data_IF_828789866173
#
_entry.id   IF_828789866173
#
_cell.length_a   1.000
_cell.length_b   1.000
_cell.length_c   1.000
_cell.angle_alpha   90.00
_cell.angle_beta   90.00
_cell.angle_gamma   90.00
#
_symmetry.space_group_name_H-M   'P 1'
#
loop_
_entity.id
_entity.type
_entity.pdbx_description
1 polymer ?
#
# COMPACT_ATOMS: atom_id res chain seq x y z
N UNK A 1 3.79 -21.36 29.74
CA UNK A 1 4.26 -21.84 28.45
C UNK A 1 3.67 -22.20 27.65
N UNK A 2 3.00 -23.19 28.25
CA UNK A 2 2.05 -23.61 27.37
C UNK A 2 0.53 -22.86 27.26
N UNK A 3 -0.28 -22.79 28.36
CA UNK A 3 -0.93 -21.26 28.66
C UNK A 3 -0.72 -20.21 27.64
N UNK A 4 0.09 -19.82 27.66
CA UNK A 4 0.39 -18.80 26.78
C UNK A 4 0.70 -19.09 25.23
N UNK A 5 1.25 -20.03 24.97
CA UNK A 5 0.96 -20.59 23.31
C UNK A 5 -0.52 -20.91 22.76
N UNK A 6 -1.30 -21.42 24.02
CA UNK A 6 -2.49 -22.16 23.36
C UNK A 6 -3.51 -20.30 23.38
N UNK A 7 -3.24 -19.15 24.12
CA UNK A 7 -3.47 -17.96 24.06
C UNK A 7 -3.28 -17.43 22.50
N UNK A 8 -2.10 -17.30 22.25
CA UNK A 8 -1.04 -16.84 21.13
C UNK A 8 -2.51 -17.59 20.13
N UNK A 9 -2.73 -19.33 19.80
CA UNK A 9 -3.34 -19.75 18.75
C UNK A 9 -4.32 -19.25 18.94
N UNK A 10 -5.51 -19.38 19.46
CA UNK A 10 -6.24 -18.35 19.98
C UNK A 10 -6.69 -17.44 19.14
N UNK A 11 -5.76 -16.30 19.74
CA UNK A 11 -5.87 -14.88 19.45
C UNK A 11 -5.47 -14.78 18.10
N UNK A 12 -4.32 -15.38 17.23
CA UNK A 12 -4.21 -15.22 15.82
C UNK A 12 -4.95 -15.50 14.98
N UNK A 13 -6.33 -16.38 15.52
CA UNK A 13 -7.29 -17.26 14.21
C UNK A 13 -9.24 -15.97 14.70
N UNK A 14 -8.71 -15.23 15.22
CA UNK A 14 -9.70 -14.05 15.70
C UNK A 14 -9.64 -13.00 14.60
N UNK A 15 -10.81 -12.83 14.18
CA UNK A 15 -11.08 -11.42 13.53
C UNK A 15 -9.96 -10.29 13.53
N UNK A 16 -9.57 -9.79 12.37
CA UNK A 16 -8.86 -8.70 12.46
C UNK A 16 -6.99 -8.82 13.42
N UNK A 17 -6.71 -10.03 13.94
CA UNK A 17 -5.76 -10.26 14.76
C UNK A 17 -4.46 -10.34 13.51
N UNK A 18 -3.37 -9.66 13.58
CA UNK A 18 -2.25 -10.20 12.94
C UNK A 18 -2.31 -12.51 12.76
N UNK A 19 -1.91 -12.58 12.05
CA UNK A 19 -1.74 -14.32 12.32
C UNK A 19 -0.20 -14.57 12.65
N UNK A 20 0.65 -13.65 12.34
CA UNK A 20 2.20 -13.62 13.44
C UNK A 20 1.97 -12.46 13.95
N UNK A 21 2.91 -12.72 15.28
CA UNK A 21 3.41 -11.28 16.20
C UNK A 21 4.13 -10.77 15.58
N UNK A 22 3.97 -9.52 15.37
CA UNK A 22 4.79 -8.33 15.34
C UNK A 22 4.72 -7.23 15.80
N UNK A 23 5.87 -5.86 16.28
CA UNK A 23 5.55 -5.01 17.23
C UNK A 23 6.07 -4.11 15.63
N UNK A 24 4.97 -2.91 15.68
CA UNK A 24 5.59 -1.81 15.02
C UNK A 24 6.69 -0.93 16.03
N UNK A 25 7.42 -0.55 14.68
CA UNK A 25 8.45 0.43 15.68
C UNK A 25 8.46 1.45 14.58
N UNK A 26 7.39 1.69 13.93
CA UNK A 26 7.33 2.33 12.73
C UNK A 26 6.41 3.81 13.17
N UNK A 27 6.67 5.15 12.68
CA UNK A 27 5.53 6.04 13.34
C UNK A 27 5.83 7.04 11.72
N UNK A 28 5.10 6.60 11.33
CA UNK A 28 4.33 7.36 9.44
C UNK A 28 3.15 7.82 9.37
N UNK A 29 2.51 8.46 10.33
CA UNK A 29 0.76 8.18 9.79
C UNK A 29 -0.01 9.81 9.56
N UNK A 30 0.92 10.57 9.86
CA UNK A 30 0.48 11.61 9.05
C UNK A 30 1.12 12.93 9.10
N UNK A 31 1.99 13.72 7.80
CA UNK A 31 2.72 15.13 7.46
C UNK A 31 2.17 15.64 7.25
N UNK A 32 0.92 16.94 7.39
CA UNK A 32 0.03 18.05 6.75
C UNK A 32 1.23 18.63 6.49
N UNK A 33 2.22 19.00 7.09
CA UNK A 33 3.46 19.91 6.94
C UNK A 33 4.70 20.08 6.32
N UNK A 34 4.50 18.40 5.83
CA UNK A 34 5.60 18.31 5.09
C UNK A 34 6.14 19.32 3.57
N UNK A 35 7.11 19.35 3.12
CA UNK A 35 7.62 20.07 2.03
C UNK A 35 8.16 19.06 1.23
N UNK A 36 6.99 18.70 -0.19
CA UNK A 36 7.31 18.08 -1.42
C UNK A 36 8.19 18.84 -2.24
N UNK A 37 9.17 18.18 -2.49
CA UNK A 37 9.93 18.83 -4.20
C UNK A 37 10.52 17.33 -5.32
N UNK A 38 11.00 17.76 -6.03
CA UNK A 38 10.97 16.79 -7.48
C UNK A 38 12.50 17.16 -7.53
N UNK A 39 13.52 16.41 -7.10
CA UNK A 39 15.11 16.74 -6.91
C UNK A 39 15.82 16.46 -8.26
N UNK A 40 15.03 15.85 -9.24
CA UNK A 40 15.75 15.57 -10.44
C UNK A 40 15.37 16.83 -11.66
N UNK A 41 13.67 17.79 -11.33
CA UNK A 41 13.00 18.67 -12.02
C UNK A 41 12.51 17.83 -12.94
N UNK A 42 11.55 17.08 -12.09
CA UNK A 42 10.09 16.26 -13.24
C UNK A 42 9.09 17.42 -13.47
N UNK A 43 9.00 17.05 -14.54
CA UNK A 43 7.19 18.15 -14.82
C UNK A 43 6.31 18.13 -14.25
N UNK A 44 5.85 19.22 -13.76
CA UNK A 44 4.41 19.28 -12.90
C UNK A 44 3.71 20.09 -13.69
N UNK A 45 2.08 19.88 -13.58
CA UNK A 45 0.90 19.95 -14.52
C UNK A 45 0.22 21.24 -14.10
N UNK A 46 -0.13 22.33 -14.68
CA UNK A 46 -1.39 23.13 -14.25
C UNK A 46 -2.38 21.87 -14.96
N UNK A 47 -3.80 22.70 -14.42
CA UNK A 47 -4.95 22.11 -14.30
C UNK A 47 -5.11 21.79 -16.07
N UNK A 48 -4.78 22.67 -16.62
CA UNK A 48 -5.09 22.93 -18.52
C UNK A 48 -4.00 22.27 -19.07
N UNK A 49 -2.68 22.59 -18.55
CA UNK A 49 -1.30 21.94 -19.13
C UNK A 49 -1.81 20.19 -19.12
N UNK A 50 -2.67 19.83 -18.12
CA UNK A 50 -2.44 17.95 -17.66
C UNK A 50 -3.59 17.85 -18.77
N UNK A 51 -4.06 18.56 -18.65
CA UNK A 51 -5.67 18.22 -19.88
C UNK A 51 -5.32 18.08 -21.12
N UNK A 52 -4.04 19.44 -21.71
CA UNK A 52 -3.64 19.08 -22.96
C UNK A 52 -3.21 18.14 -22.90
N UNK A 53 -1.88 17.09 -22.17
CA UNK A 53 -1.31 16.30 -22.52
C UNK A 53 -2.00 15.00 -22.84
N UNK A 54 -3.07 14.80 -21.49
CA UNK A 54 -3.90 14.20 -21.71
C UNK A 54 -4.60 13.36 -23.36
N UNK A 55 -4.42 14.92 -23.50
CA UNK A 55 -5.92 15.19 -24.88
C UNK A 55 -5.19 14.86 -26.36
N UNK A 56 -3.90 15.18 -25.83
CA UNK A 56 -2.51 14.96 -26.99
C UNK A 56 -1.67 13.57 -26.89
N UNK A 57 -1.81 12.85 -26.09
CA UNK A 57 -0.92 11.62 -26.05
C UNK A 57 -1.42 10.68 -25.32
N UNK A 58 -2.85 10.35 -24.87
CA UNK A 58 -3.35 9.76 -24.08
C UNK A 58 -4.97 9.06 -24.75
N UNK A 59 -5.45 10.19 -24.94
CA UNK A 59 -7.46 10.29 -24.70
C UNK A 59 -7.35 8.86 -26.24
N UNK A 60 -6.69 8.99 -26.87
CA UNK A 60 -7.28 8.67 -28.83
C UNK A 60 -6.60 6.96 -28.45
N UNK A 61 -5.97 6.84 -27.65
CA UNK A 61 -5.64 5.31 -27.74
C UNK A 61 -6.47 4.84 -26.30
N UNK A 62 -7.32 5.28 -25.59
CA UNK A 62 -8.04 4.62 -24.86
C UNK A 62 -9.60 4.05 -25.35
N UNK A 63 -9.62 4.19 -26.64
CA UNK A 63 -11.11 3.92 -27.36
C UNK A 63 -12.05 4.60 -27.24
N UNK A 64 -13.31 3.83 -27.54
CA UNK A 64 -14.44 4.84 -27.53
C UNK A 64 -15.42 3.84 -26.15
N UNK A 65 -14.54 3.13 -25.87
CA UNK A 65 -15.83 2.58 -24.34
C UNK A 65 -15.88 3.60 -23.37
N UNK A 66 -16.34 3.97 -23.03
CA UNK A 66 -17.16 5.02 -21.40
C UNK A 66 -16.15 4.56 -20.76
N UNK A 67 -15.91 3.21 -20.24
CA UNK A 67 -15.03 3.04 -19.14
C UNK A 67 -13.44 3.61 -19.60
N UNK A 68 -12.98 3.60 -20.55
CA UNK A 68 -11.65 4.18 -20.89
C UNK A 68 -11.67 5.47 -21.28
N UNK A 69 -13.19 5.89 -20.96
CA UNK A 69 -13.01 7.52 -21.75
C UNK A 69 -12.51 8.62 -21.07
N UNK A 70 -12.56 9.81 -21.33
CA UNK A 70 -11.97 10.67 -20.47
C UNK A 70 -12.84 11.35 -19.03
N UNK A 71 -14.01 11.04 -18.74
CA UNK A 71 -14.71 10.69 -17.51
C UNK A 71 -13.81 11.06 -16.21
N UNK A 72 -12.93 9.94 -15.89
CA UNK A 72 -12.59 9.75 -15.04
C UNK A 72 -11.30 10.65 -14.90
N UNK A 73 -10.46 11.28 -16.05
CA UNK A 73 -9.89 11.98 -16.18
C UNK A 73 -10.03 13.19 -15.97
N UNK A 74 -11.42 13.80 -16.14
CA UNK A 74 -11.91 15.08 -16.25
C UNK A 74 -12.09 15.38 -14.65
N UNK A 75 -12.77 14.20 -14.23
CA UNK A 75 -13.18 14.18 -12.21
C UNK A 75 -11.96 14.59 -11.76
N UNK A 76 -10.81 13.82 -11.92
CA UNK A 76 -9.95 13.76 -11.11
C UNK A 76 -8.92 15.06 -10.79
N UNK A 77 -9.35 15.93 -12.30
CA UNK A 77 -8.45 16.90 -12.97
C UNK A 77 -9.06 18.07 -12.16
N UNK A 78 -10.62 17.84 -12.32
CA UNK A 78 -11.43 19.46 -11.31
C UNK A 78 -11.41 19.20 -10.13
N UNK A 79 -11.09 17.75 -9.57
CA UNK A 79 -11.32 17.61 -7.31
C UNK A 79 -9.59 17.76 -6.95
N UNK A 80 -8.35 18.00 -8.15
CA UNK A 80 -7.57 17.99 -7.17
C UNK A 80 -6.91 19.69 -7.54
N UNK A 81 -6.54 19.83 -6.29
CA UNK A 81 -6.37 21.30 -5.48
C UNK A 81 -5.05 20.98 -5.00
N UNK A 82 -4.04 22.56 -4.20
CA UNK A 82 -3.39 22.90 -4.01
C UNK A 82 -2.36 21.37 -2.65
N UNK A 83 -3.19 20.21 -2.73
CA UNK A 83 -2.91 19.24 -1.91
C UNK A 83 -2.37 17.95 -2.76
N UNK A 84 -2.39 18.24 -4.50
CA UNK A 84 -2.12 17.31 -5.06
C UNK A 84 -1.68 17.94 -6.21
N UNK A 85 -0.12 17.33 -6.54
CA UNK A 85 0.46 18.08 -7.86
C UNK A 85 0.32 17.27 -8.84
N UNK A 86 -0.33 17.58 -9.66
CA UNK A 86 -0.35 16.75 -11.46
C UNK A 86 0.79 16.65 -11.95
N UNK A 87 1.46 15.17 -12.13
CA UNK A 87 2.14 14.75 -13.29
C UNK A 87 1.97 13.32 -13.91
N UNK A 88 2.91 12.94 -15.10
CA UNK A 88 3.23 12.20 -15.78
C UNK A 88 3.80 11.36 -15.73
N UNK A 89 3.24 9.65 -14.66
CA UNK A 89 4.24 8.63 -15.10
C UNK A 89 4.58 8.16 -16.75
N UNK A 90 5.76 8.01 -17.07
CA UNK A 90 6.68 7.06 -18.41
C UNK A 90 7.02 6.38 -18.33
N UNK A 91 6.80 5.37 -18.59
CA UNK A 91 6.78 3.86 -18.71
C UNK A 91 8.53 4.02 -18.56
N UNK A 92 9.40 3.44 -17.48
CA UNK A 92 10.90 2.90 -17.16
C UNK A 92 11.54 4.06 -16.81
N UNK A 93 10.62 5.49 -17.04
CA UNK A 93 11.55 6.44 -16.69
C UNK A 93 10.77 6.69 -15.44
N UNK A 94 11.82 7.04 -14.05
CA UNK A 94 11.47 6.81 -12.46
C UNK A 94 11.63 8.45 -12.13
N UNK A 95 10.37 8.86 -11.39
CA UNK A 95 10.34 9.77 -10.79
C UNK A 95 10.54 10.23 -9.63
N UNK A 96 10.61 11.51 -8.91
CA UNK A 96 11.49 11.20 -7.58
C UNK A 96 10.84 12.25 -7.00
N UNK A 97 10.21 11.91 -5.49
CA UNK A 97 9.53 12.97 -4.64
C UNK A 97 10.43 12.99 -3.32
N UNK A 98 10.60 14.09 -3.00
CA UNK A 98 11.47 14.19 -1.68
C UNK A 98 10.09 14.92 -1.26
N UNK A 99 10.17 14.23 0.57
CA UNK A 99 9.52 15.28 1.38
C UNK A 99 10.61 15.73 2.61
N UNK A 100 10.44 16.67 3.23
CA UNK A 100 11.53 17.56 4.05
C UNK A 100 10.48 18.00 5.12
N UNK A 101 10.95 18.66 6.35
CA UNK A 101 10.27 19.25 7.24
C UNK A 101 8.99 18.05 7.80
N UNK A 102 9.53 16.88 8.07
CA UNK A 102 8.90 16.09 8.83
C UNK A 102 8.71 16.24 9.92
N UNK A 103 7.24 15.97 10.87
CA UNK A 103 7.51 16.90 12.30
C UNK A 103 6.60 15.28 13.41
N UNK A 104 6.26 14.60 12.73
CA UNK A 104 5.51 13.31 13.44
C UNK A 104 5.78 11.77 13.29
N UNK A 105 7.71 11.82 12.32
CA UNK A 105 7.72 10.68 12.01
C UNK A 105 8.78 9.90 12.50
N UNK A 106 8.77 8.82 13.03
CA UNK A 106 10.01 8.37 13.85
C UNK A 106 10.08 6.58 13.48
N UNK A 107 11.43 6.37 13.94
CA UNK A 107 11.72 4.69 13.65
C UNK A 107 12.44 4.42 14.83
N UNK A 108 12.07 3.60 15.83
CA UNK A 108 12.70 3.20 16.97
C UNK A 108 13.42 4.48 17.67
N UNK A 109 12.05 5.31 17.91
CA UNK A 109 12.88 7.05 18.89
C UNK A 109 13.22 7.24 17.90
N UNK A 110 13.86 7.14 16.56
CA UNK A 110 15.28 8.34 15.97
C UNK A 110 14.06 8.61 15.00
N UNK A 111 14.03 10.18 14.75
CA UNK A 111 13.55 10.69 13.81
C UNK A 111 13.59 10.83 12.52
N UNK A 112 12.70 10.91 11.55
CA UNK A 112 12.82 10.77 10.06
C UNK A 112 12.95 12.15 9.61
N UNK A 113 13.94 12.69 9.24
CA UNK A 113 13.90 13.91 8.54
C UNK A 113 13.48 14.35 7.44
N UNK A 114 13.48 13.12 6.59
CA UNK A 114 13.10 13.24 5.08
C UNK A 114 12.55 11.63 4.62
N UNK A 115 11.51 11.64 3.61
CA UNK A 115 11.39 10.75 3.05
C UNK A 115 11.50 10.83 1.87
N UNK A 116 12.07 9.59 1.24
CA UNK A 116 12.15 9.74 -0.75
C UNK A 116 11.77 8.39 -1.27
N UNK A 117 10.31 9.05 -1.71
CA UNK A 117 9.81 8.29 -3.10
C UNK A 117 10.30 8.35 -4.65
N UNK A 118 10.60 7.03 -5.21
CA UNK A 118 10.91 6.90 -6.52
C UNK A 118 9.67 5.97 -7.31
N UNK A 119 9.19 6.65 -8.17
CA UNK A 119 7.58 5.84 -8.99
C UNK A 119 8.31 5.34 -10.20
N UNK A 120 8.34 4.62 -10.32
CA UNK A 120 8.66 4.00 -12.19
C UNK A 120 7.32 3.23 -12.41
N UNK A 121 6.49 3.59 -13.72
CA UNK A 121 5.53 2.79 -14.15
C UNK A 121 6.42 1.88 -15.16
N UNK A 122 5.48 0.65 -14.68
CA UNK A 122 6.35 -0.36 -15.12
C UNK A 122 4.61 -1.03 -16.78
N UNK A 123 3.87 -1.08 -16.61
CA UNK A 123 3.05 -1.14 -17.37
C UNK A 123 1.78 -0.13 -17.14
N UNK A 124 0.79 -0.38 -18.30
CA UNK A 124 -0.35 0.60 -18.51
C UNK A 124 -1.38 -0.73 -18.67
N UNK A 125 -1.14 -2.26 -19.47
CA UNK A 125 -1.51 -2.91 -19.55
C UNK A 125 -3.04 -2.24 -20.62
N UNK A 126 -2.28 -0.84 -21.34
CA UNK A 126 -3.84 -0.45 -22.45
C UNK A 126 -2.11 -0.41 -23.86
N UNK A 127 -3.03 -1.24 -24.52
CA UNK A 127 -2.45 -1.01 -25.73
C UNK A 127 -1.87 0.41 -26.48
N UNK A 128 -0.44 0.54 -26.45
CA UNK A 128 -0.11 1.74 -27.34
C UNK A 128 0.17 2.98 -26.38
N UNK A 129 -0.57 2.66 -25.22
CA UNK A 129 -0.42 3.79 -23.40
C UNK A 129 0.98 3.37 -22.63
N UNK A 130 1.83 3.88 -22.83
CA UNK A 130 2.93 4.02 -22.19
C UNK A 130 3.26 5.13 -21.17
N UNK A 131 2.12 6.30 -20.78
CA UNK A 131 2.37 7.20 -19.74
C UNK A 131 0.97 6.63 -19.28
N UNK A 132 0.95 7.64 -17.84
CA UNK A 132 -0.30 7.23 -16.73
C UNK A 132 -0.35 8.61 -16.39
N UNK A 133 -1.62 9.45 -16.44
CA UNK A 133 -1.21 10.93 -15.59
C UNK A 133 -1.53 10.10 -13.83
N UNK A 134 -0.66 10.93 -13.06
CA UNK A 134 -1.13 10.38 -11.62
C UNK A 134 -1.02 11.96 -10.59
N UNK A 135 -1.29 11.88 -9.67
CA UNK A 135 -1.71 13.01 -8.66
C UNK A 135 -0.88 12.26 -7.48
N UNK A 136 0.21 13.15 -6.87
CA UNK A 136 1.80 13.12 -5.89
C UNK A 136 0.91 14.01 -4.92
N UNK A 137 0.40 12.98 -3.33
CA UNK A 137 -0.34 14.11 -2.70
C UNK A 137 0.74 15.15 -1.84
N UNK A 138 0.89 15.69 -0.99
CA UNK A 138 1.77 16.94 -0.53
C UNK A 138 2.33 16.43 1.07
N UNK A 139 1.18 15.21 1.44
CA UNK A 139 1.17 14.53 3.04
C UNK A 139 1.92 13.09 2.31
N UNK A 140 2.83 12.76 2.16
CA UNK A 140 3.45 11.28 1.93
C UNK A 140 2.75 10.26 2.78
N UNK A 141 2.00 10.09 3.83
CA UNK A 141 1.49 9.71 4.24
C UNK A 141 -0.19 9.12 3.71
N UNK A 142 -0.42 10.13 2.48
CA UNK A 142 -1.32 9.95 1.79
C UNK A 142 -1.09 9.33 0.31
N UNK A 143 -0.11 9.69 -0.16
CA UNK A 143 0.99 9.18 -0.72
C UNK A 143 0.40 9.19 -2.52
N UNK A 144 -0.40 8.90 -3.15
CA UNK A 144 -0.47 9.30 -4.81
C UNK A 144 -2.03 8.09 -5.03
N UNK A 145 -2.68 9.16 -6.20
CA UNK A 145 -3.31 8.32 -6.91
C UNK A 145 -3.23 8.46 -8.48
N UNK A 146 -3.32 7.34 -8.91
CA UNK A 146 -3.16 7.27 -10.14
C UNK A 146 -4.29 6.40 -11.26
N UNK A 147 -4.43 7.44 -12.82
CA UNK A 147 -5.07 6.42 -13.79
C UNK A 147 -5.24 5.61 -13.81
N UNK A 148 -5.76 4.16 -13.71
CA UNK A 148 -5.34 3.02 -14.03
C UNK A 148 -6.42 2.85 -15.58
N UNK A 149 -7.53 3.76 -16.25
CA UNK A 149 -7.77 3.82 -16.87
C UNK A 149 -8.87 2.19 -17.39
N UNK A 150 -9.09 1.46 -16.46
CA UNK A 150 -9.18 -0.01 -16.53
C UNK A 150 -8.73 -1.04 -17.30
N UNK A 151 -7.26 -0.73 -17.10
CA UNK A 151 -5.73 -1.52 -17.65
C UNK A 151 -5.71 -2.40 -16.62
N UNK A 152 -4.65 -2.63 -16.45
CA UNK A 152 -3.49 -3.13 -15.56
C UNK A 152 -2.55 -2.53 -15.23
N UNK A 153 -2.27 -1.25 -14.40
CA UNK A 153 -1.58 -0.45 -14.08
C UNK A 153 -0.21 -1.48 -13.07
N UNK A 154 1.26 -1.51 -13.37
CA UNK A 154 2.04 -2.13 -12.76
C UNK A 154 2.84 -0.74 -12.06
N UNK A 155 3.04 -0.25 -11.18
CA UNK A 155 4.00 0.97 -10.81
C UNK A 155 4.66 0.61 -9.57
N UNK A 156 6.60 0.53 -10.00
CA UNK A 156 7.19 0.36 -8.80
C UNK A 156 7.37 1.47 -8.01
N UNK A 157 7.28 1.14 -6.30
CA UNK A 157 7.77 2.40 -5.97
C UNK A 157 8.69 1.38 -4.50
N UNK A 158 9.90 2.78 -4.99
CA UNK A 158 10.79 2.44 -3.97
C UNK A 158 10.52 3.74 -2.90
N UNK A 159 11.21 3.30 -1.53
CA UNK A 159 10.95 4.56 -0.66
C UNK A 159 12.35 4.19 0.36
N UNK A 160 12.96 5.11 0.62
CA UNK A 160 14.15 5.33 1.62
C UNK A 160 13.70 6.77 2.81
N UNK A 161 13.87 6.34 3.94
CA UNK A 161 13.67 7.31 5.10
C UNK A 161 15.23 8.09 5.25
N UNK A 162 15.43 8.82 5.49
CA UNK A 162 16.40 9.57 5.80
C UNK A 162 16.40 10.14 7.31
N UNK A 163 17.87 10.32 8.63
CA UNK A 163 17.74 10.51 10.08
C UNK A 163 17.97 12.07 9.68
N UNK A 164 18.31 12.43 10.77
CA UNK A 164 18.52 14.01 10.68
C UNK A 164 19.77 14.78 10.40
N UNK A 165 20.95 13.78 10.29
CA UNK A 165 22.12 13.69 9.79
C UNK A 165 22.38 13.23 8.61
N UNK A 166 20.97 13.22 7.48
CA UNK A 166 21.04 12.89 6.23
C UNK A 166 21.45 11.52 5.94
N UNK A 167 21.66 10.57 7.00
CA UNK A 167 22.06 9.62 6.50
C UNK A 167 20.78 8.28 6.31
N UNK A 168 20.66 7.16 5.64
CA UNK A 168 19.68 6.64 5.31
C UNK A 168 19.82 5.86 6.68
N UNK A 169 17.95 5.29 6.92
CA UNK A 169 17.55 4.96 7.83
C UNK A 169 17.43 3.45 7.34
N UNK A 170 18.00 2.19 8.13
CA UNK A 170 17.61 0.95 7.96
C UNK A 170 16.43 0.69 8.50
N UNK A 171 14.80 0.68 8.02
CA UNK A 171 13.54 0.03 8.46
C UNK A 171 13.18 -1.21 8.42
N UNK A 172 14.40 -2.07 8.56
CA UNK A 172 14.02 -3.18 9.24
C UNK A 172 13.16 -3.72 10.29
N UNK A 173 11.79 -4.38 9.84
CA UNK A 173 10.67 -4.58 11.22
C UNK A 173 10.15 -3.52 11.20
N UNK A 174 10.14 -2.54 10.45
CA UNK A 174 8.41 -1.78 10.17
C UNK A 174 7.59 -2.14 9.83
N UNK A 175 6.41 -1.87 10.36
CA UNK A 175 5.16 -2.46 9.26
C UNK A 175 4.48 -1.22 8.65
N UNK A 176 3.92 -1.92 7.50
CA UNK A 176 3.32 -1.05 6.49
C UNK A 176 1.88 -1.41 6.71
N UNK A 177 1.13 -0.55 6.56
CA UNK A 177 -0.08 -1.06 6.37
C UNK A 177 -0.37 -0.58 4.56
N UNK A 178 -0.87 -2.07 4.21
CA UNK A 178 -1.75 -2.15 2.98
C UNK A 178 -2.73 -2.24 2.93
N UNK A 179 -3.86 -1.37 3.13
CA UNK A 179 -5.32 -1.47 2.99
C UNK A 179 -6.36 -0.93 1.73
N UNK A 180 -7.84 -0.68 2.03
CA UNK A 180 -8.30 -0.43 1.37
C UNK A 180 -8.08 -1.40 -0.16
N UNK A 181 -7.87 -2.44 0.00
CA UNK A 181 -7.57 -3.24 -1.40
C UNK A 181 -8.93 -4.10 -1.88
N UNK A 182 -9.54 -3.07 -2.73
CA UNK A 182 -10.81 -3.85 -3.26
C UNK A 182 -10.86 -4.37 -4.30
N UNK A 183 -11.67 -5.77 -4.71
CA UNK A 183 -11.77 -6.75 -5.47
C UNK A 183 -13.77 -6.39 -5.86
N UNK A 184 -13.86 -6.08 -7.00
CA UNK A 184 -15.44 -5.73 -7.65
C UNK A 184 -15.50 -6.08 -8.68
N UNK A 185 -16.82 -6.94 -8.93
CA UNK A 185 -17.82 -7.81 -9.33
C UNK A 185 -18.19 -6.87 -10.82
N UNK A 186 -18.60 -5.46 -10.23
CA UNK A 186 -19.45 -4.85 -11.30
C UNK A 186 -20.53 -4.44 -11.16
N UNK A 187 -21.44 -3.76 -10.98
CA UNK A 187 -22.70 -3.47 -11.05
C UNK A 187 -23.75 -3.17 -11.92
N UNK A 188 -24.64 -2.92 -12.05
CA UNK A 188 -25.91 -2.33 -13.02
C UNK A 188 -24.73 -0.69 -13.33
N UNK A 189 -24.98 -0.25 -12.70
CA UNK A 189 -24.27 1.46 -13.12
C UNK A 189 -22.86 1.26 -12.92
N UNK A 190 -21.87 0.11 -12.89
CA UNK A 190 -20.51 0.13 -13.13
C UNK A 190 -20.41 -1.11 -13.45
N UNK A 191 -20.20 -1.72 -14.65
CA UNK A 191 -20.49 -2.84 -15.12
C UNK A 191 -19.24 -3.31 -15.21
N UNK A 192 -18.56 -4.72 -15.65
CA UNK A 192 -17.24 -4.80 -15.45
C UNK A 192 -16.76 -4.31 -17.12
N UNK A 193 -15.61 -4.22 -17.37
CA UNK A 193 -15.00 -3.89 -18.35
C UNK A 193 -14.42 -5.76 -18.80
N UNK A 194 -14.21 -5.61 -19.89
CA UNK A 194 -13.82 -6.84 -20.85
C UNK A 194 -14.44 -8.61 -20.09
N UNK A 195 -15.71 -7.91 -19.54
CA UNK A 195 -15.84 -9.18 -18.58
C UNK A 195 -15.19 -9.33 -17.19
N UNK A 196 -14.63 -8.63 -16.77
CA UNK A 196 -13.00 -9.10 -15.59
C UNK A 196 -13.46 -8.58 -14.43
N UNK A 197 -13.25 -8.91 -13.45
CA UNK A 197 -13.69 -8.31 -12.09
C UNK A 197 -12.49 -7.10 -12.25
N UNK A 198 -12.54 -6.16 -10.92
CA UNK A 198 -11.77 -4.70 -10.98
C UNK A 198 -11.47 -5.46 -9.68
N UNK A 199 -9.73 -5.64 -9.37
CA UNK A 199 -9.30 -5.54 -8.19
C UNK A 199 -7.87 -4.84 -7.86
N UNK A 200 -7.88 -4.05 -7.04
CA UNK A 200 -6.44 -3.53 -6.21
C UNK A 200 -5.56 -4.47 -5.44
N UNK A 201 -4.59 -4.11 -6.09
CA UNK A 201 -3.27 -5.10 -5.84
C UNK A 201 -2.07 -4.34 -5.21
N UNK A 202 -1.16 -5.26 -4.53
CA UNK A 202 0.21 -4.82 -3.90
C UNK A 202 0.86 -6.25 -5.00
N UNK A 203 1.08 -5.69 -5.65
CA UNK A 203 1.74 -6.54 -6.97
C UNK A 203 3.17 -7.30 -6.30
N UNK A 204 3.96 -7.12 -5.61
CA UNK A 204 5.22 -7.60 -4.44
C UNK A 204 5.48 -6.97 -3.96
N UNK A 205 6.54 -7.06 -2.79
CA UNK A 205 6.86 -6.52 -1.86
C UNK A 205 8.33 -7.12 -1.73
N UNK A 206 9.25 -6.63 -0.95
CA UNK A 206 10.38 -7.37 -1.32
C UNK A 206 10.45 -7.26 0.66
N UNK A 207 9.45 -7.23 0.93
CA UNK A 207 9.50 -8.00 2.54
C UNK A 207 8.75 -9.01 2.30
N UNK A 208 8.08 -8.97 3.89
CA UNK A 208 7.23 -10.24 4.60
C UNK A 208 5.56 -9.99 4.28
N UNK A 209 4.86 -10.34 3.91
CA UNK A 209 3.15 -10.19 3.77
C UNK A 209 2.74 -11.07 5.12
N UNK A 210 2.08 -10.17 6.23
CA UNK A 210 1.42 -10.74 7.06
C UNK A 210 -0.06 -10.74 7.43
N UNK A 211 -0.53 -11.83 6.84
CA UNK A 211 -2.03 -11.79 6.89
C UNK A 211 -2.83 -11.53 8.26
N UNK A 212 -3.96 -10.84 8.24
CA UNK A 212 -4.48 -10.39 9.17
C UNK A 212 -5.86 -11.39 8.83
N UNK A 213 -6.08 -12.13 10.45
CA UNK A 213 -7.10 -13.40 10.25
C UNK A 213 -8.53 -12.41 9.95
N UNK A 214 -9.19 -13.26 9.34
CA UNK A 214 -10.71 -12.79 8.38
C UNK A 214 -10.53 -11.68 7.44
N UNK A 215 -9.63 -11.52 6.99
CA UNK A 215 -9.21 -10.82 5.64
C UNK A 215 -9.88 -11.01 4.84
N UNK A 216 -9.98 -10.61 3.86
CA UNK A 216 -10.16 -10.70 2.42
C UNK A 216 -8.86 -10.71 1.53
N UNK A 217 -8.22 -9.97 2.15
CA UNK A 217 -6.67 -9.93 1.67
C UNK A 217 -5.33 -11.26 1.78
N UNK A 218 -5.61 -11.96 0.62
CA UNK A 218 -4.16 -13.11 1.20
C UNK A 218 -3.07 -12.91 0.04
N UNK A 219 -1.98 -13.36 0.37
CA UNK A 219 -0.57 -13.65 -0.40
C UNK A 219 -1.13 -14.61 -1.55
N UNK A 220 -0.81 -13.86 -2.78
CA UNK A 220 -1.16 -15.10 -3.98
C UNK A 220 -0.16 -15.65 -4.32
N UNK A 221 -0.08 -16.75 -5.60
CA UNK A 221 0.80 -17.28 -5.92
C UNK A 221 1.83 -16.61 -6.82
N UNK A 222 1.36 -15.56 -6.94
CA UNK A 222 2.42 -14.47 -8.05
C UNK A 222 2.90 -13.57 -7.29
N UNK A 223 3.03 -14.08 -5.65
CA UNK A 223 3.62 -13.11 -5.12
C UNK A 223 3.49 -11.69 -4.52
N UNK A 224 2.16 -11.34 -5.14
CA UNK A 224 0.97 -10.21 -4.43
C UNK A 224 0.16 -10.51 -3.42
N UNK A 225 -0.16 -9.73 -3.14
CA UNK A 225 -1.29 -9.62 -1.93
C UNK A 225 -2.77 -8.94 -2.75
N UNK A 226 -4.05 -9.52 -2.60
CA UNK A 226 -5.07 -8.97 -3.14
C UNK A 226 -6.25 -9.88 -2.88
N UNK A 227 -7.43 -9.80 -2.88
CA UNK A 227 -8.87 -10.84 -2.31
C UNK A 227 -9.06 -11.19 -4.07
N UNK A 228 -8.99 -12.85 -3.44
CA UNK A 228 -9.06 -13.73 -4.59
C UNK A 228 -10.35 -13.66 -5.32
N UNK A 229 -11.69 -12.96 -4.12
CA UNK A 229 -12.92 -13.30 -4.47
C UNK A 229 -13.32 -11.51 -3.91
N UNK A 230 -14.70 -11.13 -4.69
CA UNK A 230 -15.38 -10.04 -4.48
C UNK A 230 -15.71 -9.84 -2.71
N UNK A 231 -15.04 -8.95 -2.33
CA UNK A 231 -14.85 -8.52 -0.91
C UNK A 231 -16.19 -7.35 -1.04
N UNK A 232 -16.67 -6.41 -1.79
CA UNK A 232 -17.46 -5.27 -1.86
C UNK A 232 -19.27 -5.85 -2.02
N UNK A 233 -19.27 -6.75 -1.77
CA UNK A 233 -20.86 -7.13 -2.75
C UNK A 233 -21.31 -8.41 -0.90
N UNK A 234 -22.29 -8.27 -0.60
CA UNK A 234 -22.70 -9.08 0.65
C UNK A 234 -23.52 -9.94 -0.04
N UNK A 235 -24.19 -9.60 -0.85
CA UNK A 235 -25.04 -9.96 -2.11
C UNK A 235 -24.54 -11.11 -2.90
N UNK A 236 -23.36 -10.98 -3.24
CA UNK A 236 -22.68 -11.51 -4.40
C UNK A 236 -21.70 -12.44 -3.63
N UNK A 237 -21.53 -12.53 -2.09
CA UNK A 237 -20.77 -13.89 -1.29
C UNK A 237 -19.65 -13.13 -0.83
N UNK A 238 -19.38 -11.68 -0.20
CA UNK A 238 -18.80 -11.20 0.84
C UNK A 238 -19.36 -11.13 1.67
N UNK A 239 -18.17 -11.39 3.30
CA UNK A 239 -18.55 -10.76 4.05
C UNK A 239 -19.39 -9.99 4.37
N UNK A 240 -18.35 -8.96 3.65
CA UNK A 240 -19.25 -7.03 4.29
C UNK A 240 -19.64 -6.74 3.15
N UNK A 241 -20.57 -5.56 2.64
CA UNK A 241 -20.69 -4.51 1.75
C UNK A 241 -19.36 -3.92 2.20
N UNK A 242 -19.14 -2.76 0.97
CA UNK A 242 -18.31 -1.95 0.95
C UNK A 242 -18.12 -1.03 1.84
N UNK A 243 -19.24 -0.45 2.32
CA UNK A 243 -19.52 0.60 3.29
C UNK A 243 -19.01 0.17 4.82
N UNK A 244 -19.57 -1.28 4.90
CA UNK A 244 -19.20 -2.11 6.26
C UNK A 244 -17.44 -2.19 6.86
N UNK A 245 -16.73 -1.90 6.38
CA UNK A 245 -15.36 -1.99 5.80
C UNK A 245 -14.52 -0.89 5.35
N UNK A 246 -15.04 -0.54 4.10
CA UNK A 246 -13.64 0.72 3.59
C UNK A 246 -13.58 1.86 4.01
N UNK A 247 -13.19 1.95 5.57
CA UNK A 247 -13.13 3.37 5.80
C UNK A 247 -11.84 3.54 6.75
N UNK A 248 -10.84 4.43 6.95
CA UNK A 248 -9.40 4.31 7.68
C UNK A 248 -10.46 4.52 9.02
N UNK A 249 -11.34 4.74 8.98
CA UNK A 249 -11.51 4.50 10.85
C UNK A 249 -12.63 3.55 10.87
N UNK A 250 -12.83 2.57 10.07
CA UNK A 250 -13.91 1.79 10.77
C UNK A 250 -13.73 0.64 11.23
N UNK A 251 -14.05 -0.25 12.39
CA UNK A 251 -13.27 -1.03 12.93
C UNK A 251 -13.27 -2.58 12.22
N UNK A 252 -13.81 -2.94 11.17
CA UNK A 252 -13.55 -3.72 10.36
C UNK A 252 -12.86 -3.41 9.01
N UNK A 253 -11.94 -2.42 9.15
CA UNK A 253 -11.01 -2.00 8.13
C UNK A 253 -9.90 -3.50 7.65
N UNK A 254 -9.67 -3.67 8.90
CA UNK A 254 -9.16 -5.18 8.51
C UNK A 254 -9.35 -5.90 7.64
N UNK A 255 -10.60 -5.91 7.35
CA UNK A 255 -10.97 -7.28 6.08
C UNK A 255 -10.59 -6.67 4.88
N UNK A 256 -10.15 -5.55 4.71
CA UNK A 256 -9.49 -5.50 2.88
C UNK A 256 -7.87 -4.70 3.21
N UNK A 257 -7.29 -5.25 4.04
CA UNK A 257 -5.88 -4.95 4.60
C UNK A 257 -5.02 -6.75 4.82
N UNK A 258 -3.63 -6.54 4.23
CA UNK A 258 -2.90 -7.26 4.83
C UNK A 258 -1.63 -6.16 5.94
N UNK A 259 -0.59 -6.68 6.23
CA UNK A 259 0.21 -5.98 7.09
C UNK A 259 2.06 -6.34 6.38
N UNK A 260 2.32 -5.46 5.51
CA UNK A 260 4.04 -5.97 5.09
C UNK A 260 5.20 -5.23 6.13
N UNK A 261 5.91 -6.32 6.26
CA UNK A 261 7.19 -6.41 7.48
C UNK A 261 8.20 -5.98 6.39
N UNK A 262 8.81 -4.79 6.89
CA UNK A 262 9.76 -4.69 6.03
C UNK A 262 11.28 -5.51 6.32
N UNK A 263 12.15 -6.31 5.54
CA UNK A 263 13.09 -6.81 5.73
C UNK A 263 14.36 -6.32 4.98
N UNK A 264 14.15 -5.06 4.24
CA UNK A 264 15.33 -4.65 3.88
C UNK A 264 15.65 -3.39 3.75
N UNK A 265 16.86 -2.74 3.58
CA UNK A 265 17.36 -1.06 3.88
C UNK A 265 16.33 0.05 2.84
N UNK A 266 16.15 -1.09 1.59
CA UNK A 266 15.19 -0.36 0.88
C UNK A 266 14.14 -0.62 0.80
N UNK A 267 12.37 -0.14 0.83
CA UNK A 267 11.46 -0.62 0.50
C UNK A 267 11.13 -0.53 -1.12
N UNK A 268 10.73 -1.61 -1.01
CA UNK A 268 10.75 -1.97 -2.90
C UNK A 268 8.86 -2.31 -2.85
N UNK A 269 8.26 -1.70 -3.63
CA UNK A 269 7.19 -2.27 -3.62
C UNK A 269 6.37 -2.12 -5.02
N UNK A 270 5.49 -2.75 -5.62
CA UNK A 270 4.60 -2.83 -6.87
C UNK A 270 3.41 -3.09 -6.13
N UNK A 271 2.81 -1.48 -6.93
CA UNK A 271 1.35 -1.50 -6.72
C UNK A 271 0.72 -1.34 -8.40
N UNK A 272 -0.10 -1.93 -8.29
CA UNK A 272 -1.09 -1.93 -9.15
C UNK A 272 -3.00 -2.37 -9.02
N UNK A 273 -3.12 -2.32 -10.31
CA UNK A 273 -4.64 -2.36 -9.97
C UNK A 273 -5.41 -3.16 -11.61
N UNK A 274 -6.48 -4.26 -11.82
CA UNK A 274 -7.13 -4.53 -12.43
C UNK A 274 -8.29 -4.18 -12.98
N UNK A 275 -8.72 -3.36 -14.08
CA UNK A 275 -9.47 -2.80 -14.42
C UNK A 275 -9.93 -2.11 -13.52
N UNK A 276 -9.76 -1.24 -12.84
CA UNK A 276 -10.05 -0.11 -12.12
C UNK A 276 -10.04 0.92 -12.99
N UNK A 277 -10.97 2.27 -12.77
CA UNK A 277 -10.71 3.47 -13.19
C UNK A 277 -9.93 4.41 -12.91
N UNK A 278 -9.85 4.97 -11.23
CA UNK A 278 -8.85 5.77 -10.59
C UNK A 278 -8.63 5.05 -8.89
N UNK A 279 -7.32 4.92 -9.01
CA UNK A 279 -6.62 3.93 -7.96
C UNK A 279 -5.84 5.20 -6.94
N UNK A 280 -6.35 5.04 -5.59
CA UNK A 280 -5.69 5.51 -4.77
C UNK A 280 -4.57 4.41 -4.11
N UNK A 281 -3.41 4.92 -3.60
CA UNK A 281 -2.34 4.09 -2.60
C UNK A 281 -1.95 5.11 -2.02
N UNK A 282 -1.87 4.86 -0.65
CA UNK A 282 -1.58 5.29 1.00
C UNK A 282 -0.31 4.16 1.37
N UNK A 283 1.10 4.66 1.22
CA UNK A 283 2.06 4.71 2.51
C UNK A 283 2.39 5.03 3.57
N UNK A 284 1.86 4.06 4.70
CA UNK A 284 1.89 4.62 5.97
C UNK A 284 2.19 3.47 6.99
N UNK A 285 2.29 3.83 8.02
CA UNK A 285 2.12 2.95 9.37
C UNK A 285 0.96 2.34 10.40
N UNK A 286 -0.09 3.26 9.64
CA UNK A 286 -1.22 3.07 10.02
C UNK A 286 -2.44 1.45 9.84
N UNK A 287 -1.17 0.41 10.13
CA UNK A 287 -2.14 -1.00 10.34
C UNK A 287 -3.50 -1.39 10.58
N UNK A 288 -4.29 -1.95 10.05
CA UNK A 288 -5.41 -2.21 10.40
C UNK A 288 -5.66 -3.23 11.22
N UNK A 289 -4.46 -4.34 11.33
CA UNK A 289 -4.57 -5.90 12.48
C UNK A 289 -4.23 -5.10 13.81
N UNK A 290 -5.26 -6.12 14.45
CA UNK A 290 -4.69 -5.94 16.07
C UNK A 290 -3.29 -6.82 15.91
N UNK A 291 -2.30 -6.27 17.46
CA UNK A 291 -1.28 -7.21 17.34
C UNK A 291 -1.54 -8.29 17.98
N UNK A 292 -1.07 -9.29 17.21
CA UNK A 292 -0.72 -10.52 18.15
C UNK A 292 -0.36 -10.60 19.30
N UNK A 293 -0.55 -11.38 20.38
CA UNK A 293 0.57 -11.34 21.59
C UNK A 293 2.13 -12.25 21.22
N UNK A 294 3.05 -11.24 21.92
CA UNK A 294 4.02 -12.04 21.40
C UNK A 294 4.29 -13.23 21.73
N UNK A 295 5.30 -14.31 20.63
CA UNK A 295 5.57 -15.54 21.45
C UNK A 295 6.12 -15.92 21.98
N UNK A 296 5.64 -17.02 23.10
CA UNK A 296 5.98 -17.17 24.60
C UNK A 296 7.67 -17.60 24.25
N UNK A 297 8.10 -17.15 25.27
CA UNK A 297 9.95 -17.82 25.21
C UNK A 297 8.93 -19.51 25.87
N UNK A 298 10.20 -20.01 25.17
CA UNK A 298 10.09 -21.76 25.55
C UNK A 298 11.26 -21.43 26.59
N UNK A 299 10.54 -22.30 28.34
CA UNK A 299 11.53 -22.53 29.59
C UNK A 299 12.59 -23.50 28.93
N UNK A 300 14.26 -22.57 29.41
CA UNK A 300 15.06 -23.72 29.31
C UNK A 300 15.14 -24.89 30.25
N UNK A 301 15.53 -26.45 29.96
CA UNK A 301 15.46 -27.34 30.93
C UNK A 301 16.06 -26.61 32.09
N UNK A 302 15.92 -27.33 33.36
CA UNK A 302 17.38 -26.97 34.37
C UNK A 302 18.74 -27.37 34.15
N UNK A 303 19.66 -26.96 34.57
CA UNK A 303 20.86 -28.12 34.56
C UNK A 303 21.23 -28.52 34.77
N UNK A 304 21.53 -29.68 34.95
CA UNK A 304 21.51 -30.98 35.73
C UNK A 304 22.69 -30.84 37.00
N UNK A 305 22.14 -31.52 37.91
CA UNK A 305 23.37 -30.93 39.23
C UNK A 305 24.58 -31.73 38.54
N UNK A 306 26.12 -31.03 39.17
CA UNK A 306 26.71 -31.63 38.77
C UNK A 306 27.30 -32.63 39.97
N UNK A 307 27.97 -33.38 39.41
CA UNK A 307 28.08 -34.87 40.49
C UNK A 307 29.28 -34.40 41.18
N UNK A 308 28.90 -34.88 42.36
CA UNK A 308 30.07 -34.38 43.57
C UNK A 308 30.81 -35.24 43.07
N UNK A 309 32.21 -34.46 43.16
CA UNK A 309 33.70 -34.74 42.90
C UNK A 309 34.11 -36.03 43.89
N UNK A 310 34.69 -36.88 43.51
CA UNK A 310 34.54 -38.10 44.34
C UNK A 310 35.64 -37.56 45.65
N UNK A 311 36.08 -37.66 46.29
CA UNK A 311 37.69 -37.42 47.71
C UNK A 311 38.46 -38.60 47.03
N UNK A 312 39.72 -38.12 46.87
CA UNK A 312 40.94 -38.72 46.37
C UNK A 312 41.47 -39.32 47.70
#
# INVERSE_FOLDING_TARGET
YNAAMEELERKKNEDGYMKEPASQSLTFQSEPNATMSFPNGDQTYTQSEWKTYFDNNISSQLGSNPAYGANDFNYINSVANADETRVILHKDQPLKVQYTNLQNSYFNGKKISKVEYTYTLKNTGLPGVDSMPALIEKDPTVTLWYLNFYGEADINMKVKFYDEDGNVIDPTGALLNFSSLNHGIGTSSTPKVDGQDTVEKVRSFNGEFIEISGSSITKQPDGGAYASNNNEQKSAGSRFNTSEWDSDTNSNAWYGAIVGKVTNPEININIGASKRGVVWFALNSKIKAIAAPPKPVEPTPPTPPTEPVKPV
#
